data_IF_119271370118
#
_entry.id   IF_119271370118
#
_cell.length_a   1.000
_cell.length_b   1.000
_cell.length_c   1.000
_cell.angle_alpha   90.00
_cell.angle_beta   90.00
_cell.angle_gamma   90.00
#
_symmetry.space_group_name_H-M   'P 1'
#
loop_
_entity.id
_entity.type
_entity.pdbx_description
1 polymer ?
#
# COMPACT_ATOMS: atom_id res chain seq x y z
N UNK A 1 5.98 -11.29 30.01
CA UNK A 1 5.28 -10.50 28.83
C UNK A 1 6.39 -9.43 28.26
N UNK A 2 7.24 -10.00 27.62
CA UNK A 2 8.21 -9.04 27.08
C UNK A 2 7.29 -7.26 26.61
N UNK A 3 7.82 -6.53 27.20
CA UNK A 3 7.31 -5.11 27.12
C UNK A 3 7.68 -4.56 25.61
N UNK A 4 6.73 -4.26 25.35
CA UNK A 4 6.61 -4.61 23.45
C UNK A 4 6.60 -2.61 23.61
N UNK A 5 7.34 -2.32 23.53
CA UNK A 5 7.87 -1.17 23.28
C UNK A 5 7.40 -0.80 21.94
N UNK A 6 6.13 0.35 21.92
CA UNK A 6 6.12 0.92 20.09
C UNK A 6 6.76 1.93 20.62
N UNK A 7 7.36 1.98 19.03
CA UNK A 7 8.32 3.07 18.49
C UNK A 7 7.59 3.92 17.60
N UNK A 8 7.33 4.79 17.65
CA UNK A 8 6.07 5.83 16.82
C UNK A 8 6.80 6.22 15.82
N UNK A 9 8.00 6.48 15.67
CA UNK A 9 9.12 6.89 14.51
C UNK A 9 9.14 5.72 13.96
N UNK A 10 9.12 4.41 13.68
CA UNK A 10 9.33 3.36 13.11
C UNK A 10 7.80 2.76 12.49
N UNK A 11 6.60 3.61 13.33
CA UNK A 11 5.18 3.11 12.50
C UNK A 11 5.50 4.32 11.60
N UNK A 12 5.51 5.65 11.80
CA UNK A 12 5.76 6.94 10.98
C UNK A 12 6.37 6.38 9.51
N UNK A 13 7.58 6.15 10.18
CA UNK A 13 8.68 6.00 8.54
C UNK A 13 8.10 4.70 7.47
N UNK A 14 7.46 3.16 8.56
CA UNK A 14 6.58 2.34 7.48
C UNK A 14 5.54 2.96 7.15
N UNK A 15 5.10 3.92 6.99
CA UNK A 15 3.76 4.13 7.39
C UNK A 15 4.44 4.66 5.49
N UNK A 16 5.42 5.77 5.56
CA UNK A 16 6.15 6.95 4.42
C UNK A 16 6.14 5.96 3.49
N UNK A 17 7.55 4.79 3.72
CA UNK A 17 7.92 3.80 2.85
C UNK A 17 6.72 3.19 2.04
N UNK A 18 5.74 2.46 3.11
CA UNK A 18 4.70 1.47 2.54
C UNK A 18 3.61 2.70 1.36
N UNK A 19 3.93 3.57 1.69
CA UNK A 19 2.94 4.69 0.39
C UNK A 19 4.06 4.52 -0.54
N UNK A 20 4.94 5.06 -0.66
CA UNK A 20 6.00 4.96 -1.65
C UNK A 20 6.14 4.16 -2.54
N UNK A 21 6.72 2.75 -1.96
CA UNK A 21 6.31 1.31 -2.71
C UNK A 21 4.91 0.64 -3.51
N UNK A 22 3.77 1.26 -2.50
CA UNK A 22 2.70 1.40 -2.91
C UNK A 22 2.52 1.85 -4.44
N UNK A 23 2.39 3.54 -4.67
CA UNK A 23 2.67 4.17 -5.93
C UNK A 23 3.31 3.42 -6.69
N UNK A 24 5.16 3.01 -6.52
CA UNK A 24 5.07 2.30 -7.85
C UNK A 24 5.12 1.05 -8.14
N UNK A 25 4.02 0.45 -7.18
CA UNK A 25 3.50 -1.20 -7.77
C UNK A 25 2.50 -0.96 -8.79
N UNK A 26 1.61 0.57 -8.25
CA UNK A 26 0.56 1.08 -8.95
C UNK A 26 0.92 1.63 -10.31
N UNK A 27 2.21 2.17 -10.35
CA UNK A 27 2.80 2.92 -12.05
C UNK A 27 2.86 1.22 -12.55
N UNK A 28 4.15 0.37 -11.98
CA UNK A 28 4.49 -1.20 -12.83
C UNK A 28 2.77 -2.02 -12.74
N UNK A 29 2.09 -1.87 -12.27
CA UNK A 29 0.47 -2.09 -12.74
C UNK A 29 0.35 -1.81 -14.06
N UNK A 30 -0.29 -0.19 -13.85
CA UNK A 30 -0.80 0.70 -14.88
C UNK A 30 0.41 -0.14 -16.65
N UNK A 31 1.25 0.04 -15.83
CA UNK A 31 2.84 -0.24 -17.15
C UNK A 31 2.33 -1.37 -17.51
N UNK A 32 2.40 -2.72 -16.95
CA UNK A 32 2.06 -3.69 -17.09
C UNK A 32 0.82 -3.92 -18.17
N UNK A 33 -0.09 -3.29 -17.74
CA UNK A 33 -1.50 -3.22 -18.62
C UNK A 33 -1.66 -2.73 -19.56
N UNK A 34 -0.96 -1.67 -20.15
CA UNK A 34 -1.10 -0.98 -21.04
C UNK A 34 0.09 -1.52 -21.91
N UNK A 35 1.14 -2.38 -22.15
CA UNK A 35 1.83 -3.49 -22.47
C UNK A 35 0.87 -4.57 -22.91
N UNK A 36 0.05 -5.21 -22.60
CA UNK A 36 -0.37 -6.31 -22.33
C UNK A 36 -1.75 -5.78 -23.68
N UNK A 37 -2.27 -4.97 -23.38
CA UNK A 37 -3.21 -4.38 -24.61
C UNK A 37 -2.38 -4.18 -25.78
N UNK A 38 -1.48 -3.22 -25.64
CA UNK A 38 -0.66 -2.73 -26.90
C UNK A 38 -0.13 -4.52 -27.88
N UNK A 39 0.01 -5.37 -27.33
CA UNK A 39 0.49 -7.05 -28.00
C UNK A 39 -0.35 -7.51 -27.79
N UNK A 40 -2.16 -7.29 -27.38
CA UNK A 40 -3.43 -7.80 -27.93
C UNK A 40 -3.02 -8.02 -29.35
N UNK A 41 -3.02 -6.66 -29.89
CA UNK A 41 -3.75 -7.17 -31.24
C UNK A 41 -2.67 -8.42 -32.07
N UNK A 42 -1.71 -8.94 -31.78
CA UNK A 42 -0.65 -9.86 -32.10
C UNK A 42 -1.06 -11.15 -31.52
N UNK A 43 -2.54 -11.49 -31.16
CA UNK A 43 -2.73 -12.76 -30.48
C UNK A 43 -3.97 -13.03 -31.33
N UNK A 44 -3.50 -14.24 -31.62
CA UNK A 44 -4.00 -15.13 -32.28
C UNK A 44 -4.92 -16.64 -31.73
N UNK A 45 -5.74 -16.83 -32.21
CA UNK A 45 -6.53 -18.01 -31.87
C UNK A 45 -6.49 -19.05 -30.61
N UNK A 46 -6.53 -19.67 -30.12
CA UNK A 46 -6.69 -20.82 -28.98
C UNK A 46 -5.53 -19.54 -27.81
N UNK A 47 -4.24 -19.55 -28.04
CA UNK A 47 -3.22 -18.95 -27.53
C UNK A 47 -3.51 -17.56 -26.87
N UNK A 48 -4.50 -16.81 -28.53
CA UNK A 48 -4.77 -15.40 -27.67
C UNK A 48 -6.02 -15.47 -26.96
N UNK A 49 -7.00 -15.99 -26.97
CA UNK A 49 -8.17 -16.53 -25.99
C UNK A 49 -7.25 -16.56 -24.57
N UNK A 50 -6.03 -17.69 -24.13
CA UNK A 50 -5.59 -18.11 -23.24
C UNK A 50 -4.84 -16.75 -22.39
N UNK A 51 -3.79 -16.39 -23.38
CA UNK A 51 -3.16 -14.64 -23.01
C UNK A 51 -4.42 -13.14 -22.35
N UNK A 52 -5.47 -13.46 -23.36
CA UNK A 52 -6.44 -11.78 -22.80
C UNK A 52 -6.72 -12.51 -21.79
N UNK A 53 -7.32 -14.15 -20.95
CA UNK A 53 -7.55 -14.32 -19.98
C UNK A 53 -6.97 -14.35 -18.95
N UNK A 54 -5.26 -14.47 -19.00
CA UNK A 54 -4.30 -14.34 -17.83
C UNK A 54 -4.14 -12.87 -17.91
N UNK A 55 -4.68 -11.70 -18.98
CA UNK A 55 -4.47 -10.44 -18.35
C UNK A 55 -5.78 -9.81 -17.91
N UNK A 56 -6.77 -10.64 -17.91
CA UNK A 56 -7.98 -10.65 -16.96
C UNK A 56 -7.75 -10.99 -15.35
N UNK A 57 -7.15 -11.87 -15.37
CA UNK A 57 -6.61 -12.24 -13.90
C UNK A 57 -6.13 -11.82 -13.18
N UNK A 58 -4.64 -11.02 -14.22
CA UNK A 58 -3.63 -10.17 -13.64
C UNK A 58 -4.02 -9.03 -13.04
N UNK A 59 -5.22 -7.93 -13.69
CA UNK A 59 -5.78 -7.12 -13.89
C UNK A 59 -6.54 -7.45 -12.26
N UNK A 60 -7.29 -8.26 -12.36
CA UNK A 60 -8.17 -8.50 -10.72
C UNK A 60 -7.01 -8.55 -9.62
N UNK A 61 -5.86 -9.66 -9.95
CA UNK A 61 -5.36 -9.44 -8.83
C UNK A 61 -4.46 -8.25 -8.15
N UNK A 62 -4.45 -7.57 -9.63
CA UNK A 62 -3.52 -6.23 -9.32
C UNK A 62 -4.05 -4.85 -8.36
N UNK A 63 -5.51 -5.10 -8.97
CA UNK A 63 -6.61 -4.37 -8.14
C UNK A 63 -6.73 -4.96 -6.57
N UNK A 64 -6.99 -6.03 -6.43
CA UNK A 64 -6.92 -6.73 -4.66
C UNK A 64 -5.72 -6.19 -4.24
N UNK A 65 -4.47 -6.93 -4.67
CA UNK A 65 -3.59 -6.13 -4.42
C UNK A 65 -3.17 -4.78 -3.66
N UNK A 66 -3.48 -3.73 -4.60
CA UNK A 66 -3.92 -2.33 -4.75
C UNK A 66 -4.52 -1.91 -3.45
N UNK A 67 -5.96 -2.80 -3.33
CA UNK A 67 -6.68 -2.14 -2.18
C UNK A 67 -6.07 -2.62 -1.11
N UNK A 68 -5.91 -3.73 -0.55
CA UNK A 68 -5.02 -4.28 0.41
C UNK A 68 -3.92 -3.46 1.07
N UNK A 69 -2.77 -3.08 -0.46
CA UNK A 69 -2.03 -2.24 0.26
C UNK A 69 -2.24 -0.40 0.75
N UNK A 70 -3.25 0.18 0.13
CA UNK A 70 -3.77 1.14 0.23
C UNK A 70 -4.67 1.02 1.77
N UNK A 71 -5.14 -0.39 1.98
CA UNK A 71 -6.15 -0.68 3.70
C UNK A 71 -4.80 -0.55 4.35
N UNK A 72 -3.51 -1.01 4.35
CA UNK A 72 -2.35 -1.20 5.17
C UNK A 72 -2.06 0.03 5.50
N UNK A 73 -1.65 0.68 4.45
CA UNK A 73 -0.94 2.25 4.67
C UNK A 73 -1.76 2.87 5.39
N UNK A 74 -3.26 3.25 5.13
CA UNK A 74 -4.50 3.85 5.77
C UNK A 74 -4.42 3.81 7.09
N UNK A 75 -4.22 2.33 7.37
CA UNK A 75 -4.59 1.91 9.04
C UNK A 75 -3.25 2.31 10.07
N UNK A 76 -1.11 2.23 8.75
CA UNK A 76 -0.33 2.89 9.62
C UNK A 76 -0.20 3.97 10.03
N UNK A 77 -0.87 4.86 8.64
CA UNK A 77 -1.05 6.58 8.84
C UNK A 77 -2.01 6.74 9.86
N UNK A 78 -2.86 6.24 10.09
CA UNK A 78 -3.76 6.40 10.94
C UNK A 78 -3.19 6.25 12.83
N UNK A 79 -2.81 4.87 12.97
CA UNK A 79 -1.92 4.73 14.20
C UNK A 79 -0.56 5.53 14.31
N UNK A 80 0.06 6.06 13.39
CA UNK A 80 1.08 6.85 13.74
C UNK A 80 0.72 8.47 14.14
N UNK A 81 -0.51 8.81 13.20
CA UNK A 81 -0.90 9.93 14.15
C UNK A 81 -1.68 9.74 15.30
N UNK A 82 -2.27 8.69 15.85
CA UNK A 82 -2.72 8.17 16.98
C UNK A 82 -1.77 8.42 18.16
N UNK A 83 -1.05 7.77 17.83
CA UNK A 83 0.67 7.97 18.54
C UNK A 83 0.90 9.14 18.98
N UNK A 84 0.92 10.26 17.76
CA UNK A 84 1.70 11.73 17.91
C UNK A 84 0.74 12.29 18.73
N UNK A 85 -0.63 12.25 18.36
CA UNK A 85 -1.27 12.77 19.73
C UNK A 85 -1.39 12.55 20.84
N UNK A 86 -1.32 11.54 21.10
CA UNK A 86 -1.15 10.78 22.61
C UNK A 86 0.03 10.97 23.43
N UNK A 87 1.52 11.60 22.82
CA UNK A 87 2.25 11.92 23.21
C UNK A 87 2.35 13.34 23.48
N UNK A 88 1.65 14.05 22.32
CA UNK A 88 1.59 15.55 22.41
C UNK A 88 0.98 15.68 23.85
N UNK A 89 -0.16 14.89 23.83
CA UNK A 89 -1.09 15.29 24.85
C UNK A 89 -0.77 14.83 26.37
N UNK A 90 -0.18 14.01 26.24
CA UNK A 90 0.89 13.61 27.65
C UNK A 90 2.13 14.39 28.23
N UNK A 91 2.74 14.84 27.07
CA UNK A 91 4.14 16.44 27.22
C UNK A 91 3.35 17.53 27.59
N UNK A 92 1.98 18.09 27.39
CA UNK A 92 1.04 19.13 27.52
C UNK A 92 0.93 18.80 28.85
N UNK A 93 0.24 17.58 29.37
CA UNK A 93 -0.17 17.23 30.70
C UNK A 93 1.10 17.34 31.69
N UNK A 94 2.18 16.62 31.45
CA UNK A 94 3.30 16.60 32.39
C UNK A 94 3.92 18.36 32.35
N UNK A 95 4.04 19.40 31.28
CA UNK A 95 4.00 20.79 31.51
C UNK A 95 3.34 21.26 32.32
N UNK A 96 1.72 21.17 32.41
CA UNK A 96 0.69 21.62 33.38
C UNK A 96 0.67 21.57 34.50
N UNK A 97 1.51 20.41 34.85
CA UNK A 97 2.08 19.98 36.57
C UNK A 97 3.52 20.42 37.43
N UNK A 98 4.21 20.98 36.12
CA UNK A 98 4.80 21.91 36.41
C UNK A 98 4.87 23.30 36.92
#
# INVERSE_FOLDING_TARGET
MDNLEIKPEEVFHAAALGRNQHEELGGTYASTQSQGWDAESGWVGSSGAALSGLLDRWQSHAIDHHQMINSHHERLDTAATSFSELDNNAAERVQQLR
#
